data_IF_257893098836
#
_entry.id   IF_257893098836
#
_cell.length_a   1.000
_cell.length_b   1.000
_cell.length_c   1.000
_cell.angle_alpha   90.00
_cell.angle_beta   90.00
_cell.angle_gamma   90.00
#
_symmetry.space_group_name_H-M   'P 1'
#
loop_
_entity.id
_entity.type
_entity.pdbx_description
1 polymer ?
#
# COMPACT_ATOMS: atom_id res chain seq x y z
N UNK A 1 -5.54 65.86 11.36
CA UNK A 1 -5.76 66.88 10.56
C UNK A 1 -5.91 66.88 9.10
N UNK A 2 -7.30 67.68 9.41
CA UNK A 2 -7.41 68.21 7.30
C UNK A 2 -7.49 67.27 6.76
N UNK A 3 -8.73 67.13 6.08
CA UNK A 3 -9.54 67.75 4.77
C UNK A 3 -9.16 68.08 3.73
N UNK A 4 -10.02 67.36 3.04
CA UNK A 4 -11.00 67.97 2.09
C UNK A 4 -11.72 67.23 0.69
N UNK A 5 -12.64 67.20 0.93
CA UNK A 5 -13.83 67.60 0.07
C UNK A 5 -13.67 68.38 -1.56
N UNK A 6 -14.46 68.23 -2.34
CA UNK A 6 -14.89 68.58 -3.24
C UNK A 6 -15.22 67.41 -4.57
N UNK A 7 -16.65 67.37 -4.62
CA UNK A 7 -17.54 68.21 -6.05
C UNK A 7 -17.76 68.17 -6.86
N UNK A 8 -18.54 67.35 -7.69
CA UNK A 8 -19.15 68.43 -8.80
C UNK A 8 -18.97 67.91 -10.21
N UNK A 9 -20.06 67.55 -10.87
CA UNK A 9 -21.01 68.08 -11.51
C UNK A 9 -22.15 66.85 -12.39
N UNK A 10 -23.12 67.47 -12.29
CA UNK A 10 -24.34 66.45 -13.15
C UNK A 10 -24.33 66.60 -13.97
N UNK A 11 -24.75 66.26 -15.46
CA UNK A 11 -25.23 66.30 -16.78
C UNK A 11 -26.25 65.03 -17.35
N UNK A 12 -27.42 65.82 -16.57
CA UNK A 12 -28.68 64.82 -17.51
C UNK A 12 -28.31 64.93 -19.27
N UNK A 13 -28.43 64.28 -20.12
CA UNK A 13 -28.51 64.24 -21.19
C UNK A 13 -30.03 62.70 -21.64
N UNK A 14 -30.95 63.16 -22.32
CA UNK A 14 -32.65 62.28 -22.46
C UNK A 14 -32.32 61.46 -23.86
N UNK A 15 -33.05 59.91 -23.49
CA UNK A 15 -34.09 59.72 -24.49
C UNK A 15 -33.45 58.96 -25.51
N UNK A 16 -33.61 57.69 -25.73
CA UNK A 16 -33.41 56.92 -26.97
C UNK A 16 -33.79 55.31 -26.49
N UNK A 17 -35.25 54.88 -26.88
CA UNK A 17 -36.38 53.77 -26.90
C UNK A 17 -35.76 53.03 -27.90
N UNK A 18 -35.15 52.37 -27.81
CA UNK A 18 -34.86 51.47 -28.85
C UNK A 18 -35.07 49.77 -27.71
N UNK A 19 -36.18 49.02 -28.17
CA UNK A 19 -36.58 47.63 -28.23
C UNK A 19 -35.58 46.84 -28.03
N UNK A 20 -34.95 46.40 -27.25
CA UNK A 20 -33.24 45.63 -27.25
C UNK A 20 -34.43 44.05 -27.45
N UNK A 21 -34.37 43.33 -28.23
CA UNK A 21 -34.71 41.73 -28.45
C UNK A 21 -33.97 41.00 -27.27
N UNK A 22 -34.80 40.61 -26.01
CA UNK A 22 -34.09 39.72 -25.10
C UNK A 22 -33.62 38.12 -25.85
N UNK A 23 -32.32 38.14 -26.06
CA UNK A 23 -31.71 36.87 -26.64
C UNK A 23 -31.79 36.08 -25.30
N UNK A 24 -32.26 35.11 -25.48
CA UNK A 24 -32.71 34.10 -24.24
C UNK A 24 -31.09 33.59 -23.96
N UNK A 25 -30.32 33.78 -22.84
CA UNK A 25 -29.20 32.61 -22.37
C UNK A 25 -29.66 31.21 -22.97
N UNK A 26 -28.31 30.58 -23.57
CA UNK A 26 -28.48 29.12 -23.76
C UNK A 26 -28.56 28.76 -22.10
N UNK A 27 -29.63 27.76 -22.19
CA UNK A 27 -29.31 27.40 -20.56
C UNK A 27 -27.78 26.25 -20.68
N UNK A 28 -27.58 26.24 -19.04
CA UNK A 28 -26.35 25.63 -18.75
C UNK A 28 -26.46 24.38 -19.15
N UNK A 29 -25.70 23.61 -20.21
CA UNK A 29 -24.90 22.27 -20.33
C UNK A 29 -25.16 21.90 -19.55
N UNK A 30 -25.91 20.91 -18.62
CA UNK A 30 -25.98 19.89 -18.27
C UNK A 30 -24.53 19.00 -18.11
N UNK A 31 -23.78 19.21 -18.03
CA UNK A 31 -22.56 18.09 -17.98
C UNK A 31 -23.04 16.67 -16.87
N UNK A 32 -23.36 15.38 -17.35
CA UNK A 32 -23.19 14.93 -16.77
C UNK A 32 -21.73 14.27 -16.96
N UNK A 33 -21.75 14.35 -15.49
CA UNK A 33 -20.45 13.90 -14.53
C UNK A 33 -21.06 12.40 -14.53
N UNK A 34 -20.29 11.54 -15.35
CA UNK A 34 -20.19 10.21 -15.67
C UNK A 34 -19.95 9.64 -13.66
N UNK A 35 -20.30 8.74 -13.14
CA UNK A 35 -20.34 8.39 -12.25
C UNK A 35 -18.92 7.68 -12.03
N UNK A 36 -18.72 8.73 -10.35
CA UNK A 36 -17.37 8.12 -10.16
C UNK A 36 -16.85 6.69 -9.16
N UNK A 37 -17.59 5.70 -9.73
CA UNK A 37 -18.22 4.78 -8.98
C UNK A 37 -17.32 3.61 -9.36
N UNK A 38 -16.20 4.19 -10.41
CA UNK A 38 -15.32 3.35 -11.02
C UNK A 38 -13.81 3.20 -10.41
N UNK A 39 -13.59 4.16 -9.38
CA UNK A 39 -12.12 4.50 -9.06
C UNK A 39 -12.03 4.08 -7.41
N UNK A 40 -13.38 3.94 -6.71
CA UNK A 40 -13.35 3.68 -5.77
C UNK A 40 -13.12 2.03 -5.27
N UNK A 41 -12.84 0.99 -6.01
CA UNK A 41 -12.53 -0.25 -6.13
C UNK A 41 -11.35 -0.70 -6.71
N UNK A 42 -10.80 -0.05 -7.02
CA UNK A 42 -9.36 -0.13 -8.12
C UNK A 42 -8.15 -0.53 -6.31
N UNK A 43 -7.39 -1.36 -6.24
CA UNK A 43 -6.05 -1.36 -5.94
C UNK A 43 -5.23 -0.61 -5.70
N UNK A 44 -5.06 0.15 -4.89
CA UNK A 44 -3.46 1.59 -4.78
C UNK A 44 -2.21 1.05 -5.11
N UNK A 45 -2.08 -0.78 -5.34
CA UNK A 45 -0.53 -1.10 -6.01
C UNK A 45 -0.92 -2.34 -6.12
N UNK A 46 0.22 -3.00 -6.90
CA UNK A 46 0.39 -4.35 -7.01
C UNK A 46 1.89 -4.86 -6.24
N UNK A 47 1.43 -5.87 -5.08
CA UNK A 47 2.59 -6.45 -4.52
C UNK A 47 3.08 -7.75 -4.83
N UNK A 48 4.38 -8.24 -4.89
CA UNK A 48 4.78 -9.69 -5.25
C UNK A 48 5.69 -9.98 -3.88
N UNK A 49 5.29 -11.10 -3.53
CA UNK A 49 6.13 -11.99 -2.63
C UNK A 49 7.01 -13.33 -3.20
N UNK A 50 8.67 -13.15 -3.07
CA UNK A 50 8.89 -14.18 -4.06
C UNK A 50 9.82 -14.85 -2.66
N UNK A 51 9.89 -15.97 -2.34
CA UNK A 51 10.22 -16.74 -0.99
C UNK A 51 11.79 -17.19 -1.38
N UNK A 52 12.11 -16.66 -0.91
CA UNK A 52 13.71 -16.71 -0.95
C UNK A 52 14.23 -17.60 0.18
N UNK A 53 16.08 -18.49 -0.25
CA UNK A 53 16.40 -18.76 0.59
C UNK A 53 17.87 -18.48 0.45
N UNK A 54 18.34 -18.69 1.91
CA UNK A 54 19.88 -18.61 1.90
C UNK A 54 20.71 -19.45 1.35
N UNK A 55 21.59 -19.18 0.34
CA UNK A 55 22.50 -19.83 0.11
C UNK A 55 23.82 -19.97 0.68
N UNK A 56 25.32 -20.79 0.59
CA UNK A 56 26.22 -21.32 1.08
C UNK A 56 27.04 -20.16 1.90
N UNK A 57 26.63 -19.18 0.66
CA UNK A 57 28.05 -17.91 0.86
C UNK A 57 27.26 -16.87 1.65
N UNK A 58 26.05 -17.02 1.89
CA UNK A 58 24.97 -15.99 2.44
C UNK A 58 26.02 -15.33 3.74
N UNK A 59 25.80 -14.01 4.04
CA UNK A 59 26.44 -13.21 5.10
C UNK A 59 25.62 -12.07 4.89
N UNK A 60 25.60 -11.19 6.09
CA UNK A 60 24.96 -9.44 6.67
C UNK A 60 26.08 -8.66 5.01
N UNK A 61 27.43 -9.23 5.19
CA UNK A 61 28.02 -8.21 4.04
C UNK A 61 27.66 -8.69 2.44
N UNK A 62 27.47 -10.51 2.23
CA UNK A 62 26.91 -10.46 0.62
C UNK A 62 25.94 -9.55 0.85
N UNK A 63 24.80 -9.51 1.23
CA UNK A 63 23.79 -9.52 1.54
C UNK A 63 23.85 -7.85 1.06
N UNK A 64 24.73 -7.50 1.59
CA UNK A 64 24.42 -5.84 1.36
C UNK A 64 25.08 -5.89 -0.25
N UNK A 65 26.18 -6.64 -0.60
CA UNK A 65 26.57 -6.57 -2.15
C UNK A 65 25.84 -6.58 -2.94
N UNK A 66 25.14 -8.00 -2.21
CA UNK A 66 23.61 -8.26 -3.47
C UNK A 66 22.77 -7.37 -3.31
N UNK A 67 22.56 -6.73 -2.29
CA UNK A 67 21.23 -5.42 -2.42
C UNK A 67 21.76 -4.50 -3.50
N UNK A 68 23.07 -3.80 -3.23
CA UNK A 68 23.37 -2.91 -3.66
C UNK A 68 23.90 -3.48 -5.15
N UNK A 69 24.06 -4.53 -5.85
CA UNK A 69 24.41 -5.15 -7.08
C UNK A 69 22.96 -5.08 -7.62
N UNK A 70 22.22 -5.32 -7.26
CA UNK A 70 20.72 -5.49 -7.45
C UNK A 70 20.15 -3.67 -7.90
N UNK A 71 20.09 -2.97 -6.83
CA UNK A 71 19.63 -1.32 -7.13
C UNK A 71 20.77 -0.60 -8.03
N UNK A 72 21.89 -1.27 -8.63
CA UNK A 72 22.40 -0.92 -9.91
C UNK A 72 21.92 -1.40 -11.09
N UNK A 73 21.17 -2.78 -11.20
CA UNK A 73 20.94 -2.93 -12.01
C UNK A 73 19.64 -2.57 -12.70
N UNK A 74 18.62 -2.33 -11.53
CA UNK A 74 17.03 -1.55 -11.24
C UNK A 74 18.04 0.09 -11.76
N UNK A 75 18.45 0.78 -11.17
CA UNK A 75 18.36 1.79 -12.17
C UNK A 75 19.17 2.47 -13.57
N UNK A 76 19.97 1.22 -13.89
CA UNK A 76 19.96 0.99 -14.94
C UNK A 76 19.12 0.33 -16.45
N UNK A 77 18.07 0.29 -15.89
CA UNK A 77 16.89 -0.21 -16.65
C UNK A 77 15.74 0.58 -17.02
N UNK A 78 15.44 0.22 -18.46
CA UNK A 78 13.87 1.59 -19.00
C UNK A 78 12.78 0.71 -18.40
N UNK A 79 12.48 0.66 -17.36
CA UNK A 79 11.38 -0.35 -16.62
C UNK A 79 10.65 0.84 -15.55
N UNK A 80 9.12 0.45 -15.08
CA UNK A 80 8.34 0.96 -14.28
C UNK A 80 9.23 0.96 -12.77
N UNK A 81 8.99 2.18 -12.04
CA UNK A 81 9.46 2.28 -10.95
C UNK A 81 8.77 1.29 -9.65
N UNK A 82 9.81 0.78 -9.19
CA UNK A 82 9.45 -0.03 -7.91
C UNK A 82 9.79 0.00 -6.76
N UNK A 83 9.14 -0.23 -5.34
CA UNK A 83 10.22 -0.57 -4.40
C UNK A 83 10.24 -2.21 -3.95
N UNK A 84 11.10 -2.13 -3.36
CA UNK A 84 11.43 -3.29 -2.62
C UNK A 84 11.88 -3.41 -1.32
N UNK A 85 11.30 -4.38 -0.72
CA UNK A 85 11.58 -4.65 0.71
C UNK A 85 11.94 -5.89 0.99
N UNK A 86 12.47 -6.23 2.36
CA UNK A 86 13.05 -7.96 2.66
C UNK A 86 11.93 -8.16 4.01
N UNK A 87 11.79 -9.49 4.59
CA UNK A 87 10.72 -9.86 5.39
C UNK A 87 11.13 -10.44 6.05
N UNK A 88 11.76 -10.46 7.05
CA UNK A 88 12.14 -12.04 7.75
C UNK A 88 11.45 -12.38 8.95
N UNK A 89 11.09 -13.85 8.96
CA UNK A 89 10.36 -14.33 10.26
C UNK A 89 10.46 -13.53 11.52
N UNK A 90 9.56 -13.37 12.60
CA UNK A 90 10.28 -12.96 13.72
C UNK A 90 9.61 -14.06 14.63
N UNK A 91 10.46 -15.03 15.57
CA UNK A 91 10.30 -15.73 16.46
C UNK A 91 9.30 -17.15 15.98
N UNK A 92 9.58 -17.58 14.70
CA UNK A 92 9.30 -18.53 13.78
C UNK A 92 10.40 -19.04 12.90
N UNK A 93 9.97 -20.19 12.44
CA UNK A 93 10.31 -20.75 11.45
C UNK A 93 9.59 -21.38 10.22
N UNK A 94 9.66 -21.59 9.08
CA UNK A 94 9.55 -22.27 8.25
C UNK A 94 10.96 -23.62 7.51
N UNK A 95 10.30 -24.22 6.80
CA UNK A 95 11.43 -25.08 6.41
C UNK A 95 10.67 -24.48 4.64
N UNK A 96 10.01 -23.76 4.07
CA UNK A 96 10.08 -23.35 2.97
C UNK A 96 10.65 -22.31 2.50
N UNK A 97 11.32 -21.23 3.40
CA UNK A 97 11.97 -20.30 2.84
C UNK A 97 12.36 -19.37 4.29
N UNK A 98 13.74 -18.78 4.11
CA UNK A 98 14.38 -18.03 5.00
C UNK A 98 13.70 -16.93 5.28
N UNK A 99 13.36 -16.17 4.24
CA UNK A 99 12.59 -14.92 4.34
C UNK A 99 12.10 -14.35 2.64
N UNK A 100 11.54 -13.14 3.02
CA UNK A 100 10.77 -12.50 1.76
C UNK A 100 11.60 -11.50 0.94
N UNK A 101 11.62 -11.71 -0.20
CA UNK A 101 11.74 -10.32 -1.30
C UNK A 101 10.63 -9.80 -1.93
N UNK A 102 9.73 -8.73 -0.98
CA UNK A 102 8.93 -8.11 -1.44
C UNK A 102 8.61 -6.64 -2.52
N UNK A 103 8.51 -6.91 -3.90
CA UNK A 103 8.39 -5.82 -4.55
C UNK A 103 7.03 -5.33 -4.40
N UNK A 104 6.56 -3.48 -4.65
CA UNK A 104 5.89 -3.34 -5.01
C UNK A 104 5.70 -2.49 -6.08
N UNK A 105 4.67 -2.81 -7.28
CA UNK A 105 4.22 -1.91 -8.66
C UNK A 105 3.32 -0.57 -8.46
N UNK A 106 3.11 -0.07 -9.03
CA UNK A 106 2.02 0.72 -9.14
C UNK A 106 0.67 0.25 -9.67
N UNK A 107 1.19 -1.03 -10.59
CA UNK A 107 0.41 -2.07 -11.09
C UNK A 107 0.62 -3.23 -11.33
N UNK A 108 -0.38 -4.55 -11.81
CA UNK A 108 0.16 -5.90 -12.27
C UNK A 108 0.63 -5.79 -13.93
N UNK A 109 0.33 -4.50 -14.31
CA UNK A 109 1.10 -4.32 -15.43
C UNK A 109 2.39 -3.67 -15.52
N UNK A 110 2.75 -3.23 -14.92
CA UNK A 110 3.96 -2.25 -14.57
C UNK A 110 4.70 -3.48 -13.83
N UNK A 111 4.51 -4.55 -13.29
CA UNK A 111 5.17 -5.66 -12.47
C UNK A 111 5.51 -6.06 -13.78
N UNK A 112 4.62 -6.69 -14.94
CA UNK A 112 4.85 -7.48 -15.87
C UNK A 112 5.34 -6.97 -17.00
N UNK A 113 5.42 -5.37 -17.11
CA UNK A 113 6.55 -4.84 -17.84
C UNK A 113 8.10 -5.02 -17.18
N UNK A 114 8.19 -4.41 -15.89
CA UNK A 114 9.70 -4.71 -14.99
C UNK A 114 10.34 -5.87 -15.23
N UNK A 115 9.28 -7.23 -15.29
CA UNK A 115 9.98 -8.48 -15.15
C UNK A 115 10.06 -8.39 -16.53
N UNK A 116 9.82 -8.54 -17.42
CA UNK A 116 10.06 -8.66 -19.09
C UNK A 116 11.46 -7.96 -18.88
N UNK A 117 11.68 -6.64 -18.73
CA UNK A 117 13.09 -5.75 -18.79
C UNK A 117 14.10 -6.19 -18.01
N UNK A 118 13.75 -7.06 -17.07
CA UNK A 118 14.97 -7.53 -16.10
C UNK A 118 15.09 -8.87 -16.71
N UNK A 119 14.39 -9.52 -16.65
CA UNK A 119 14.42 -10.95 -17.54
C UNK A 119 15.57 -10.60 -19.17
N UNK A 120 14.92 -9.67 -19.87
CA UNK A 120 15.75 -9.03 -20.98
C UNK A 120 16.83 -8.45 -20.75
N UNK A 121 17.45 -7.92 -19.93
CA UNK A 121 18.59 -7.54 -18.87
C UNK A 121 19.75 -8.28 -18.97
N UNK A 122 21.02 -8.09 -19.69
CA UNK A 122 22.72 -8.58 -19.49
C UNK A 122 23.45 -8.77 -17.75
N UNK A 123 23.05 -7.08 -17.67
CA UNK A 123 23.41 -7.08 -16.25
C UNK A 123 22.12 -7.61 -14.91
N UNK A 124 21.34 -7.74 -15.55
CA UNK A 124 20.04 -8.24 -13.84
C UNK A 124 20.70 -10.17 -14.19
N UNK A 125 20.62 -10.59 -15.63
CA UNK A 125 21.02 -11.92 -15.63
C UNK A 125 22.76 -12.06 -14.99
N UNK A 126 23.62 -11.33 -14.85
CA UNK A 126 24.83 -11.71 -14.91
C UNK A 126 25.21 -11.24 -13.08
N UNK A 127 24.03 -10.43 -12.42
CA UNK A 127 23.92 -10.60 -11.21
C UNK A 127 23.22 -11.37 -10.45
N UNK A 128 22.38 -11.96 -11.31
CA UNK A 128 21.57 -13.49 -10.77
C UNK A 128 22.31 -14.62 -10.86
N UNK A 129 23.47 -14.63 -11.45
CA UNK A 129 24.82 -15.95 -11.69
C UNK A 129 25.57 -15.62 -11.00
N UNK A 130 26.14 -14.29 -10.40
CA UNK A 130 27.14 -13.73 -9.67
C UNK A 130 26.79 -14.08 -8.26
N UNK A 131 25.43 -13.97 -7.70
CA UNK A 131 24.76 -14.10 -6.17
C UNK A 131 24.30 -15.52 -6.16
N UNK A 132 24.38 -16.18 -7.33
CA UNK A 132 23.42 -17.87 -7.18
C UNK A 132 23.85 -18.03 -5.45
N UNK A 133 24.52 -17.93 -5.07
CA UNK A 133 25.28 -18.54 -3.72
C UNK A 133 24.93 -18.09 -2.74
N UNK A 134 24.41 -16.67 -2.73
CA UNK A 134 24.26 -16.22 -2.01
C UNK A 134 22.80 -15.68 -1.09
N UNK A 135 21.66 -15.65 -2.19
CA UNK A 135 20.21 -15.62 -2.05
C UNK A 135 19.48 -16.07 -3.27
N UNK A 136 18.67 -17.42 -3.38
CA UNK A 136 17.66 -17.64 -4.12
C UNK A 136 16.52 -17.53 -3.72
N UNK A 137 15.51 -16.95 -4.81
CA UNK A 137 14.20 -16.21 -4.89
C UNK A 137 13.38 -16.87 -5.80
N UNK A 138 12.08 -17.51 -4.99
CA UNK A 138 10.80 -17.68 -6.35
C UNK A 138 11.33 -19.50 -7.06
N UNK A 139 12.46 -19.73 -7.13
CA UNK A 139 12.65 -20.88 -8.48
C UNK A 139 12.80 -21.90 -7.57
N UNK A 140 13.35 -22.09 -6.29
CA UNK A 140 13.58 -23.34 -5.75
C UNK A 140 12.12 -23.87 -5.30
N UNK A 141 10.85 -23.38 -4.83
CA UNK A 141 9.41 -23.79 -4.63
C UNK A 141 8.32 -23.88 -6.03
N UNK A 142 9.26 -23.81 -6.96
CA UNK A 142 8.41 -24.02 -8.29
C UNK A 142 7.14 -23.26 -8.54
N UNK A 143 7.36 -22.02 -7.76
CA UNK A 143 6.28 -20.83 -7.64
C UNK A 143 7.40 -19.24 -7.60
N UNK A 144 7.18 -18.77 -9.16
CA UNK A 144 7.80 -17.68 -9.15
C UNK A 144 7.44 -16.92 -8.36
N UNK A 145 6.09 -16.29 -8.31
CA UNK A 145 5.97 -14.87 -7.25
C UNK A 145 4.53 -15.51 -6.86
N UNK A 146 4.34 -14.58 -6.07
CA UNK A 146 2.47 -14.55 -5.16
C UNK A 146 2.17 -12.96 -5.67
N UNK A 147 1.38 -12.78 -6.09
CA UNK A 147 0.80 -11.43 -6.70
C UNK A 147 -0.09 -10.95 -6.17
N UNK A 148 -0.18 -9.56 -5.09
CA UNK A 148 -1.52 -9.25 -4.59
C UNK A 148 -2.10 -8.22 -5.29
N UNK A 149 -3.07 -7.88 -5.62
CA UNK A 149 -3.59 -6.63 -5.33
C UNK A 149 -4.43 -6.06 -4.31
N UNK A 150 -3.47 -4.59 -3.70
CA UNK A 150 -3.48 -4.32 -2.44
C UNK A 150 -3.88 -3.37 -2.34
N UNK A 151 -4.52 -3.11 -1.48
CA UNK A 151 -5.51 -1.97 -0.92
C UNK A 151 -5.07 -1.31 0.14
N UNK A 152 -4.57 0.21 -0.03
CA UNK A 152 -4.00 0.71 1.60
C UNK A 152 -4.91 2.14 2.22
N UNK A 153 -6.24 1.79 2.77
CA UNK A 153 -7.39 2.32 2.59
C UNK A 153 -6.91 3.75 3.56
N UNK A 154 -5.66 3.92 4.11
CA UNK A 154 -5.47 4.92 4.89
C UNK A 154 -4.04 5.25 4.44
N UNK A 155 -3.61 6.56 4.55
CA UNK A 155 -2.53 6.98 4.03
C UNK A 155 -1.21 6.86 5.29
N UNK A 156 -0.49 6.64 4.80
CA UNK A 156 1.03 5.97 5.88
C UNK A 156 1.36 6.98 6.61
N UNK A 157 1.62 7.07 7.67
CA UNK A 157 1.57 8.32 9.07
C UNK A 157 3.27 8.57 8.21
N UNK A 158 3.27 9.82 8.48
CA UNK A 158 4.69 10.44 8.42
C UNK A 158 5.80 9.72 9.15
N UNK A 159 5.62 9.15 10.83
CA UNK A 159 6.07 8.80 11.88
C UNK A 159 6.63 7.39 11.49
N UNK A 160 5.76 7.00 10.29
CA UNK A 160 6.46 5.20 9.62
C UNK A 160 7.68 5.74 8.67
N UNK A 161 8.70 5.86 8.61
CA UNK A 161 9.50 5.73 7.58
C UNK A 161 10.20 4.89 7.21
N UNK A 162 9.84 3.10 8.25
CA UNK A 162 11.13 2.00 7.56
C UNK A 162 12.31 2.48 7.99
N UNK A 163 12.82 3.09 8.29
CA UNK A 163 13.77 3.54 9.27
C UNK A 163 13.77 4.38 10.57
N UNK A 164 14.75 3.70 11.24
CA UNK A 164 15.91 2.96 11.27
C UNK A 164 15.35 0.92 11.02
N UNK A 165 16.04 -0.27 10.14
CA UNK A 165 15.52 -1.24 10.48
C UNK A 165 15.79 -1.72 11.12
N UNK A 166 15.51 -2.98 11.75
CA UNK A 166 13.77 -3.48 11.27
C UNK A 166 12.84 -2.82 11.50
N UNK A 167 11.60 -2.03 10.75
CA UNK A 167 10.43 -2.10 11.10
C UNK A 167 9.44 -3.31 11.45
N UNK A 168 8.43 -3.06 12.00
CA UNK A 168 7.75 -4.36 12.43
C UNK A 168 6.41 -4.47 11.88
N UNK A 169 6.08 -5.47 11.07
CA UNK A 169 4.60 -5.73 10.86
C UNK A 169 4.06 -7.17 11.41
N UNK A 170 2.74 -7.49 11.02
CA UNK A 170 2.15 -8.71 11.45
C UNK A 170 1.70 -9.04 10.14
N UNK A 171 1.52 -10.13 9.38
CA UNK A 171 0.57 -10.67 8.49
C UNK A 171 -0.44 -12.02 8.84
N UNK A 172 -1.91 -11.70 8.38
CA UNK A 172 -2.70 -12.58 8.32
C UNK A 172 -3.45 -13.16 7.43
N UNK A 173 -3.80 -14.79 7.05
CA UNK A 173 -4.53 -15.10 5.90
C UNK A 173 -6.11 -14.81 6.36
N UNK A 174 -6.73 -14.36 5.53
CA UNK A 174 -8.24 -14.37 6.19
C UNK A 174 -9.16 -14.49 5.08
N UNK A 175 -10.23 -15.30 5.76
CA UNK A 175 -11.25 -15.92 4.73
C UNK A 175 -12.34 -15.42 4.88
N UNK A 176 -13.32 -14.84 4.18
CA UNK A 176 -14.88 -14.50 4.19
C UNK A 176 -15.40 -15.19 4.85
N UNK A 177 -16.14 -15.27 5.67
CA UNK A 177 -17.36 -15.87 6.41
C UNK A 177 -18.58 -16.38 5.25
N UNK A 178 -19.17 -17.26 5.62
CA UNK A 178 -20.45 -17.88 4.56
C UNK A 178 -21.01 -16.29 4.38
N UNK A 179 -21.44 -16.44 2.62
CA UNK A 179 -22.55 -15.69 2.15
C UNK A 179 -22.06 -14.06 3.20
N UNK A 180 -20.95 -13.77 3.13
CA UNK A 180 -20.18 -12.23 3.18
C UNK A 180 -19.40 -11.86 1.73
N UNK A 181 -18.98 -10.77 1.07
CA UNK A 181 -18.82 -10.58 -0.13
C UNK A 181 -17.46 -9.13 0.51
N UNK A 182 -16.52 -9.28 -0.62
CA UNK A 182 -15.66 -8.42 -0.54
C UNK A 182 -16.10 -6.70 0.19
N UNK A 183 -17.49 -6.81 -0.34
CA UNK A 183 -18.10 -5.38 -0.18
C UNK A 183 -18.38 -5.27 1.54
N UNK A 184 -19.29 -6.11 2.13
CA UNK A 184 -18.89 -6.34 3.50
C UNK A 184 -17.34 -5.72 4.50
N UNK A 185 -16.61 -6.36 3.96
CA UNK A 185 -15.28 -6.20 4.73
C UNK A 185 -14.94 -5.01 4.56
N UNK A 186 -15.41 -4.21 3.03
CA UNK A 186 -14.70 -2.93 2.83
C UNK A 186 -15.79 -1.44 3.63
N UNK A 187 -16.64 -2.05 3.73
CA UNK A 187 -17.61 -1.44 5.03
C UNK A 187 -17.39 -1.31 5.95
N UNK A 188 -17.15 -2.84 6.95
CA UNK A 188 -16.01 -2.58 7.86
C UNK A 188 -14.91 -1.70 8.49
N UNK A 189 -14.15 -1.72 7.23
CA UNK A 189 -13.24 -0.72 7.02
C UNK A 189 -13.31 0.54 6.81
N UNK A 190 -14.35 0.68 6.21
CA UNK A 190 -14.44 2.39 5.46
C UNK A 190 -15.40 3.09 6.54
N UNK A 191 -16.43 2.26 7.00
CA UNK A 191 -17.29 2.99 7.84
C UNK A 191 -17.18 3.12 9.17
N UNK A 192 -16.27 1.67 9.94
CA UNK A 192 -16.13 1.62 11.20
C UNK A 192 -14.73 1.46 11.63
N UNK A 193 -13.85 0.89 10.93
CA UNK A 193 -12.14 0.94 11.40
C UNK A 193 -11.61 2.06 11.04
N UNK A 194 -11.51 3.09 10.13
CA UNK A 194 -10.88 3.85 9.99
C UNK A 194 -11.34 5.45 10.71
N UNK A 195 -12.89 5.30 11.32
CA UNK A 195 -13.43 6.27 12.07
C UNK A 195 -12.48 6.28 13.05
N UNK A 196 -12.45 5.08 13.44
CA UNK A 196 -11.57 4.64 15.23
C UNK A 196 -10.45 4.88 15.37
N UNK A 197 -9.29 4.53 13.48
CA UNK A 197 -8.24 4.72 13.54
C UNK A 197 -8.09 6.55 13.78
N UNK A 198 -8.43 7.22 13.13
CA UNK A 198 -8.61 8.62 12.69
C UNK A 198 -9.05 9.02 14.63
N UNK A 199 -9.75 8.45 15.35
CA UNK A 199 -9.80 9.07 16.78
C UNK A 199 -8.88 8.84 17.40
N UNK A 200 -8.11 7.52 17.29
CA UNK A 200 -7.03 7.07 17.82
C UNK A 200 -5.67 8.23 17.36
N UNK A 201 -5.58 8.49 16.21
CA UNK A 201 -4.59 9.43 15.76
C UNK A 201 -4.51 10.82 16.27
N UNK A 202 -5.77 11.42 16.70
CA UNK A 202 -5.85 12.72 17.79
C UNK A 202 -5.56 11.94 18.95
N UNK A 203 -5.59 11.19 19.86
CA UNK A 203 -4.58 10.94 20.80
C UNK A 203 -3.42 10.76 21.17
N UNK A 204 -3.03 9.88 19.83
CA UNK A 204 -1.58 9.58 19.85
C UNK A 204 -1.14 9.79 18.32
N UNK A 205 -0.65 11.43 18.30
CA UNK A 205 -0.33 11.72 16.77
C UNK A 205 1.18 11.21 16.13
N UNK A 206 1.86 11.14 17.37
CA UNK A 206 2.83 9.78 16.99
C UNK A 206 2.86 8.42 16.45
N UNK A 207 2.29 8.12 16.60
CA UNK A 207 1.99 6.45 15.73
C UNK A 207 2.13 6.23 14.94
N UNK A 208 3.00 5.44 14.49
CA UNK A 208 3.22 4.73 12.90
C UNK A 208 2.60 3.89 12.51
N UNK A 209 1.74 3.58 13.22
CA UNK A 209 0.64 2.43 12.86
C UNK A 209 -0.42 2.63 11.32
N UNK A 210 -0.14 1.73 10.34
CA UNK A 210 -0.74 1.87 9.22
C UNK A 210 -1.14 0.25 8.42
N UNK A 211 -1.60 -0.03 7.57
CA UNK A 211 -2.25 -1.12 7.28
C UNK A 211 -2.41 -1.44 5.81
N UNK A 212 -2.45 -2.45 5.55
CA UNK A 212 -2.95 -2.83 3.56
C UNK A 212 -3.57 -3.85 3.80
N UNK A 213 -4.38 -4.29 2.67
CA UNK A 213 -4.80 -5.63 2.65
C UNK A 213 -4.16 -5.83 1.30
N UNK A 214 -4.55 -7.20 1.19
CA UNK A 214 -4.20 -7.89 -0.17
C UNK A 214 -5.10 -9.14 -0.94
N UNK A 215 -6.02 -8.73 -1.53
CA UNK A 215 -6.57 -9.83 -2.66
C UNK A 215 -5.29 -10.79 -3.41
N UNK A 216 -5.10 -12.30 -3.36
CA UNK A 216 -4.49 -12.57 -4.06
C UNK A 216 -4.99 -12.85 -5.44
N UNK A 217 -3.69 -13.03 -6.42
CA UNK A 217 -4.16 -12.88 -7.48
C UNK A 217 -3.24 -14.26 -8.64
N UNK A 218 -3.39 -14.84 -7.65
CA UNK A 218 -3.11 -16.57 -7.90
C UNK A 218 -3.49 -17.47 -7.72
N UNK A 219 -3.55 -18.91 -8.24
CA UNK A 219 -4.82 -19.46 -7.54
C UNK A 219 -4.27 -20.20 -6.02
N UNK A 220 -5.17 -20.08 -5.00
CA UNK A 220 -4.83 -20.29 -3.63
C UNK A 220 -4.85 -21.54 -3.30
N UNK A 221 -3.94 -22.20 -2.66
CA UNK A 221 -4.21 -23.74 -1.97
C UNK A 221 -5.34 -24.36 -1.81
N UNK A 222 -6.17 -25.11 -2.39
CA UNK A 222 -7.50 -25.36 -1.44
C UNK A 222 -7.44 -26.10 -0.03
N UNK A 223 -6.48 -26.64 0.08
CA UNK A 223 -6.38 -27.06 1.54
C UNK A 223 -5.86 -26.36 2.34
N UNK A 224 -5.64 -24.79 1.89
CA UNK A 224 -5.35 -23.53 3.10
C UNK A 224 -5.59 -22.72 2.41
N UNK A 225 -7.32 -22.18 2.41
CA UNK A 225 -7.78 -21.26 1.20
C UNK A 225 -7.63 -20.10 2.28
N UNK A 226 -7.93 -18.87 1.77
CA UNK A 226 -7.88 -17.42 1.86
C UNK A 226 -8.44 -16.80 1.07
N UNK A 227 -9.16 -15.72 1.16
CA UNK A 227 -9.67 -14.49 0.00
C UNK A 227 -8.41 -13.54 0.48
N UNK A 228 -7.97 -12.68 1.54
CA UNK A 228 -7.22 -11.87 1.25
C UNK A 228 -6.11 -11.92 2.55
N UNK A 229 -4.74 -11.11 2.37
CA UNK A 229 -4.19 -11.14 3.58
C UNK A 229 -4.51 -9.51 4.08
N UNK A 230 -4.35 -9.60 5.62
CA UNK A 230 -4.14 -8.42 6.50
C UNK A 230 -3.18 -8.27 7.07
N UNK A 231 -2.23 -7.15 6.67
CA UNK A 231 -0.81 -6.57 6.94
C UNK A 231 -0.99 -5.36 7.85
N UNK A 232 -0.62 -4.85 8.87
CA UNK A 232 -0.44 -4.43 10.01
C UNK A 232 1.22 -4.18 10.22
N UNK A 233 1.23 -3.07 10.13
CA UNK A 233 2.88 -1.97 10.16
C UNK A 233 2.97 -1.43 11.18
N UNK A 234 3.99 -1.03 11.97
CA UNK A 234 5.02 -0.36 12.85
C UNK A 234 5.69 0.12 13.03
N UNK A 235 6.69 1.45 13.17
CA UNK A 235 8.05 1.33 12.91
C UNK A 235 8.85 0.40 13.98
N UNK A 236 8.43 0.20 14.85
CA UNK A 236 9.21 -0.75 16.18
C UNK A 236 8.15 -2.06 15.89
N UNK A 237 8.71 -3.38 16.61
CA UNK A 237 7.99 -4.31 17.74
C UNK A 237 7.42 -3.93 18.77
N UNK A 238 8.15 -3.30 19.58
CA UNK A 238 7.64 -2.71 20.95
C UNK A 238 7.02 -1.83 20.57
N UNK A 239 6.25 -0.68 19.76
CA UNK A 239 5.04 0.13 19.43
C UNK A 239 4.06 -0.89 19.39
N UNK A 240 3.96 -2.39 17.96
CA UNK A 240 3.54 -2.68 17.58
C UNK A 240 2.51 -4.31 18.59
N UNK A 241 3.55 -4.38 19.47
CA UNK A 241 3.21 -5.63 20.70
C UNK A 241 2.28 -4.46 21.67
N UNK A 242 2.47 -3.23 22.03
CA UNK A 242 2.13 -2.42 23.10
C UNK A 242 0.53 -1.71 22.38
N UNK A 243 0.28 -1.17 20.91
CA UNK A 243 -0.90 -1.01 20.42
C UNK A 243 -1.68 -2.25 19.90
N UNK A 244 -1.53 -3.66 19.66
CA UNK A 244 -2.07 -4.60 19.57
C UNK A 244 -2.81 -4.92 21.08
N UNK A 245 -1.61 -5.01 22.20
CA UNK A 245 -2.45 -5.49 23.13
C UNK A 245 -3.07 -4.49 23.82
N UNK A 246 -2.91 -2.87 24.03
CA UNK A 246 -3.71 -1.78 24.16
C UNK A 246 -5.13 -1.55 23.37
N UNK A 247 -5.58 -2.28 22.01
CA UNK A 247 -6.40 -2.10 20.78
C UNK A 247 -7.38 -3.61 22.08
N UNK A 248 -6.72 -4.80 21.82
CA UNK A 248 -7.76 -5.78 22.13
C UNK A 248 -8.00 -5.72 23.91
N UNK A 249 -7.38 -4.57 25.06
CA UNK A 249 -7.69 -4.38 26.33
C UNK A 249 -9.17 -3.60 26.00
N UNK A 250 -8.92 -2.91 25.20
CA UNK A 250 -10.11 -1.42 24.87
C UNK A 250 -12.00 -2.35 24.89
N UNK A 251 -12.36 -1.29 25.10
CA UNK A 251 -13.79 -1.68 25.01
C UNK A 251 -14.65 -1.22 22.93
N UNK A 252 -13.29 -0.72 22.38
CA UNK A 252 -13.45 -0.12 21.13
C UNK A 252 -13.21 -1.19 20.32
N UNK A 253 -11.66 -1.12 20.62
CA UNK A 253 -11.18 -2.59 20.00
C UNK A 253 -11.56 -4.10 19.98
N UNK A 254 -12.58 -4.44 21.19
CA UNK A 254 -13.11 -5.97 21.41
C UNK A 254 -14.38 -5.56 20.30
N UNK A 255 -15.09 -4.29 20.11
CA UNK A 255 -16.16 -3.90 19.84
C UNK A 255 -16.04 -4.15 17.57
N UNK A 256 -14.83 -3.80 17.95
CA UNK A 256 -14.29 -4.01 16.12
C UNK A 256 -13.85 -5.35 16.42
N UNK A 257 -12.74 -5.64 16.60
CA UNK A 257 -12.94 -7.16 16.69
C UNK A 257 -14.15 -8.22 16.34
N UNK A 258 -15.54 -7.90 16.93
CA UNK A 258 -16.44 -8.29 16.78
C UNK A 258 -16.98 -8.34 15.71
N UNK A 259 -16.80 -7.11 15.00
CA UNK A 259 -17.69 -6.49 13.49
C UNK A 259 -16.43 -7.29 12.07
N UNK A 260 -15.73 -7.17 12.73
CA UNK A 260 -14.48 -7.92 11.60
C UNK A 260 -14.86 -9.85 11.89
N UNK A 261 -14.73 -9.85 13.03
CA UNK A 261 -15.42 -11.91 13.05
C UNK A 261 -16.94 -11.63 12.77
N UNK A 262 -17.60 -10.95 12.69
CA UNK A 262 -19.29 -11.27 11.28
C UNK A 262 -18.94 -11.25 10.03
N UNK A 263 -17.57 -11.07 9.62
CA UNK A 263 -17.03 -10.76 8.12
C UNK A 263 -16.21 -11.81 7.85
N UNK A 264 -15.08 -11.86 8.66
CA UNK A 264 -13.99 -12.68 8.42
C UNK A 264 -13.75 -13.56 9.36
N UNK A 265 -13.03 -14.66 9.12
CA UNK A 265 -12.10 -15.30 9.65
C UNK A 265 -10.80 -15.18 9.54
N UNK A 266 -9.82 -14.88 10.48
CA UNK A 266 -8.33 -14.72 9.87
C UNK A 266 -7.69 -15.69 11.10
N UNK A 267 -6.58 -16.08 10.03
CA UNK A 267 -5.21 -17.43 11.12
C UNK A 267 -4.50 -16.09 12.00
N UNK A 268 -3.80 -16.99 12.77
CA UNK A 268 -3.25 -16.61 13.94
C UNK A 268 -2.02 -15.63 13.26
N UNK A 269 -1.59 -14.17 13.32
CA UNK A 269 -0.97 -13.20 12.52
C UNK A 269 0.56 -14.02 13.18
N UNK A 270 1.16 -13.90 11.78
CA UNK A 270 2.59 -14.25 11.62
C UNK A 270 3.47 -12.74 11.72
N UNK A 271 4.32 -12.64 12.95
CA UNK A 271 5.48 -11.92 12.91
C UNK A 271 6.25 -11.39 12.25
N UNK A 272 7.08 -10.67 11.94
CA UNK A 272 8.35 -9.95 10.76
C UNK A 272 8.66 -8.97 11.36
N UNK A 273 10.26 -9.54 10.91
CA UNK A 273 11.15 -7.89 10.91
C UNK A 273 11.04 -7.35 9.25
N UNK A 274 11.08 -6.00 9.12
CA UNK A 274 10.89 -5.21 7.53
C UNK A 274 12.09 -4.86 7.42
N UNK A 275 12.85 -5.14 6.11
CA UNK A 275 13.43 -3.76 5.59
C UNK A 275 13.13 -3.02 4.52
N UNK A 276 13.72 -1.58 4.67
CA UNK A 276 13.70 -1.74 3.42
C UNK A 276 15.03 -1.52 2.22
N UNK A 277 14.54 -1.92 0.85
CA UNK A 277 15.84 -2.35 0.62
C UNK A 277 16.13 -1.21 -0.58
N UNK A 278 14.99 -0.84 -1.03
CA UNK A 278 14.66 0.20 -2.31
C UNK A 278 13.32 1.48 -2.20
N UNK A 279 13.78 2.57 -2.24
CA UNK A 279 12.68 3.22 -1.94
C UNK A 279 11.77 3.56 -3.65
N UNK A 280 10.67 3.73 -3.71
CA UNK A 280 10.02 4.07 -5.18
C UNK A 280 10.22 5.88 -5.55
N UNK A 281 10.84 7.05 -4.47
CA UNK A 281 11.10 7.72 -4.92
C UNK A 281 12.00 7.75 -6.21
N UNK A 282 11.24 8.51 -7.38
CA UNK A 282 11.95 9.18 -8.35
C UNK A 282 12.98 10.34 -7.63
N UNK A 283 13.96 10.02 -7.90
CA UNK A 283 15.17 11.11 -7.49
C UNK A 283 15.25 12.18 -7.98
#
# INVERSE_FOLDING_TARGET
MKNTMLFGAMLLAAAGCAKQEEVAAPAPEVVETAPVETAANAPDAYYEYLWCKQGEEFSQEKMAEFTASWNTVIDGMDAPALAAFGYIPKGWETEDFDGLWVLRWDSKDDSAAGWEAYGASEAGQAHDAAYASVLTCGQEVGVDRFGFASYIPQAMPASFTGEPAPYFLTNSFCSLNEGKEPEDLRSVVVDAYLPMLAAGAEENPDSSYWFMLGAPDFDVDPEAPFDFNFIHYWQTAEEGEASTAAFEASEGGQAMMANFNEVATCQDAQPWDGYLIRSNAAS
#
